data_IF_780926536376
#
_entry.id   IF_780926536376
#
_cell.length_a   1.000
_cell.length_b   1.000
_cell.length_c   1.000
_cell.angle_alpha   90.00
_cell.angle_beta   90.00
_cell.angle_gamma   90.00
#
_symmetry.space_group_name_H-M   'P 1'
#
loop_
_entity.id
_entity.type
_entity.pdbx_description
1 polymer ?
#
# COMPACT_ATOMS: atom_id res chain seq x y z
N UNK A 1 7.42 1.74 -32.50
CA UNK A 1 7.18 -0.21 -32.43
C UNK A 1 8.18 -0.72 -33.41
N UNK A 2 8.86 -1.60 -32.50
CA UNK A 2 9.76 -2.50 -33.60
C UNK A 2 10.98 -1.92 -33.42
N UNK A 3 11.58 -1.95 -32.49
CA UNK A 3 13.17 -2.99 -31.97
C UNK A 3 13.21 -3.59 -30.47
N UNK A 4 11.90 -3.69 -30.23
CA UNK A 4 11.75 -4.59 -28.45
C UNK A 4 11.44 -5.92 -28.90
N UNK A 5 10.94 -6.09 -30.09
CA UNK A 5 9.92 -7.54 -30.35
C UNK A 5 11.66 -8.74 -30.62
N UNK A 6 12.46 -8.21 -30.79
CA UNK A 6 13.43 -9.70 -31.27
C UNK A 6 14.21 -10.49 -29.90
N UNK A 7 14.06 -9.82 -28.79
CA UNK A 7 14.33 -10.43 -27.87
C UNK A 7 13.68 -11.49 -26.64
N UNK A 8 12.97 -11.67 -27.43
CA UNK A 8 11.63 -12.63 -26.62
C UNK A 8 11.77 -14.19 -26.60
N UNK A 9 12.90 -14.60 -27.34
CA UNK A 9 12.87 -16.22 -26.73
C UNK A 9 13.45 -16.63 -25.51
N UNK A 10 14.44 -15.58 -24.44
CA UNK A 10 15.23 -15.97 -23.53
C UNK A 10 14.25 -15.09 -22.75
N UNK A 11 13.40 -13.91 -22.63
CA UNK A 11 11.90 -13.00 -21.97
C UNK A 11 10.69 -13.81 -22.16
N UNK A 12 10.48 -14.84 -23.06
CA UNK A 12 9.23 -15.86 -22.70
C UNK A 12 9.38 -16.69 -21.37
N UNK A 13 10.50 -17.21 -21.25
CA UNK A 13 10.98 -18.69 -20.20
C UNK A 13 10.96 -17.32 -18.82
N UNK A 14 11.76 -16.37 -18.51
CA UNK A 14 12.11 -15.75 -17.41
C UNK A 14 10.39 -15.32 -16.90
N UNK A 15 9.90 -14.34 -18.27
CA UNK A 15 8.28 -14.30 -17.44
C UNK A 15 7.17 -15.22 -17.33
N UNK A 16 7.55 -16.94 -17.32
CA UNK A 16 7.17 -17.30 -16.99
C UNK A 16 7.44 -17.96 -15.59
N UNK A 17 8.71 -17.79 -15.58
CA UNK A 17 9.15 -18.00 -13.67
C UNK A 17 8.04 -16.89 -13.10
N UNK A 18 8.23 -15.31 -13.07
CA UNK A 18 7.56 -14.40 -12.17
C UNK A 18 6.48 -14.41 -11.98
N UNK A 19 5.55 -14.65 -13.46
CA UNK A 19 4.06 -15.32 -13.30
C UNK A 19 3.99 -16.71 -12.13
N UNK A 20 4.54 -17.47 -12.33
CA UNK A 20 4.47 -18.81 -11.32
C UNK A 20 4.73 -18.15 -9.98
N UNK A 21 5.45 -17.44 -9.73
CA UNK A 21 5.90 -17.58 -8.36
C UNK A 21 4.53 -16.03 -7.58
N UNK A 22 3.94 -15.30 -8.62
CA UNK A 22 2.84 -14.70 -8.25
C UNK A 22 1.77 -15.55 -8.09
N UNK A 23 1.56 -16.41 -8.97
CA UNK A 23 0.45 -17.50 -8.55
C UNK A 23 0.45 -18.19 -7.47
N UNK A 24 1.94 -18.76 -7.13
CA UNK A 24 1.91 -19.57 -6.17
C UNK A 24 1.45 -18.70 -4.82
N UNK A 25 1.93 -17.21 -4.93
CA UNK A 25 1.84 -16.40 -3.60
C UNK A 25 0.46 -16.06 -3.74
N UNK A 26 -0.37 -15.99 -4.83
CA UNK A 26 -1.78 -15.75 -4.83
C UNK A 26 -2.80 -16.91 -4.18
N UNK A 27 -2.30 -17.90 -4.54
CA UNK A 27 -2.45 -19.16 -4.24
C UNK A 27 -2.69 -19.32 -2.21
N UNK A 28 -1.71 -18.83 -1.88
CA UNK A 28 -1.74 -18.74 -0.46
C UNK A 28 -2.58 -17.82 -0.14
N UNK A 29 -2.66 -16.51 -0.48
CA UNK A 29 -3.16 -15.57 -0.10
C UNK A 29 -4.87 -15.88 -0.34
N UNK A 30 -5.21 -16.80 -1.75
CA UNK A 30 -7.33 -17.01 -1.76
C UNK A 30 -6.86 -18.74 -0.77
N UNK A 31 -6.27 -19.18 -0.41
CA UNK A 31 -6.84 -20.14 0.86
C UNK A 31 -6.45 -19.57 2.14
N UNK A 32 -5.85 -18.62 2.48
CA UNK A 32 -5.79 -17.59 3.55
C UNK A 32 -7.75 -16.86 3.54
N UNK A 33 -7.59 -16.09 2.46
CA UNK A 33 -9.41 -15.80 2.22
C UNK A 33 -10.59 -16.97 2.41
N UNK A 34 -10.15 -17.71 1.55
CA UNK A 34 -11.64 -18.66 1.87
C UNK A 34 -11.82 -19.54 3.46
N UNK A 35 -11.15 -19.08 4.17
CA UNK A 35 -11.27 -19.07 5.95
C UNK A 35 -12.52 -18.54 6.00
N UNK A 36 -12.94 -17.43 5.04
CA UNK A 36 -13.51 -16.29 5.70
C UNK A 36 -14.48 -15.90 4.50
N UNK A 37 -14.87 -17.02 4.51
CA UNK A 37 -16.12 -16.78 2.96
C UNK A 37 -17.23 -16.40 3.30
N UNK A 38 -17.72 -16.74 4.32
CA UNK A 38 -19.04 -15.78 4.96
C UNK A 38 -19.15 -14.17 5.41
N UNK A 39 -17.85 -14.24 5.57
CA UNK A 39 -17.09 -12.82 6.44
C UNK A 39 -17.36 -11.62 4.85
N UNK A 40 -16.82 -12.24 3.63
CA UNK A 40 -16.94 -11.10 2.72
C UNK A 40 -17.92 -10.79 1.92
N UNK A 41 -19.08 -11.09 2.82
CA UNK A 41 -20.76 -9.92 2.43
C UNK A 41 -20.53 -9.33 3.70
N UNK A 42 -20.08 -8.29 3.60
CA UNK A 42 -19.95 -7.50 4.76
C UNK A 42 -20.90 -6.34 4.91
N UNK A 43 -22.23 -6.80 5.92
CA UNK A 43 -23.27 -5.81 6.38
C UNK A 43 -22.61 -4.54 6.62
N UNK A 44 -23.07 -3.34 6.31
CA UNK A 44 -22.73 -1.98 7.17
C UNK A 44 -23.23 -1.97 8.73
N UNK A 45 -22.60 -1.71 9.39
CA UNK A 45 -23.05 -1.08 10.57
C UNK A 45 -24.31 0.29 10.61
N UNK A 46 -25.47 -0.68 10.73
CA UNK A 46 -26.44 0.99 10.32
C UNK A 46 -26.08 2.03 11.21
N UNK A 47 -25.42 1.98 12.24
CA UNK A 47 -24.86 3.08 12.87
C UNK A 47 -23.44 3.53 12.63
N UNK A 48 -22.80 3.37 11.68
CA UNK A 48 -21.54 3.57 10.91
C UNK A 48 -21.75 5.57 10.41
N UNK A 49 -21.38 6.05 10.92
CA UNK A 49 -21.42 7.93 10.64
C UNK A 49 -19.73 7.88 10.67
N UNK A 50 -19.51 8.08 9.52
CA UNK A 50 -17.81 8.46 9.53
C UNK A 50 -17.66 10.03 9.92
N UNK A 51 -17.06 10.06 11.13
CA UNK A 51 -16.13 11.42 11.76
C UNK A 51 -14.53 11.65 10.64
N UNK A 52 -14.61 12.62 10.15
CA UNK A 52 -13.79 13.13 9.22
C UNK A 52 -12.43 14.06 9.79
N UNK A 53 -13.23 14.66 11.24
CA UNK A 53 -12.64 15.88 11.69
C UNK A 53 -12.15 15.87 13.11
N UNK A 54 -11.77 14.54 13.54
CA UNK A 54 -11.35 13.91 15.02
C UNK A 54 -9.60 14.99 14.66
N UNK A 55 -9.38 15.57 16.19
CA UNK A 55 -7.86 16.16 15.96
C UNK A 55 -7.09 14.71 16.45
N UNK A 56 -6.30 14.69 15.53
CA UNK A 56 -5.20 13.45 16.03
C UNK A 56 -4.37 13.75 17.15
N UNK A 57 -4.61 12.92 18.22
CA UNK A 57 -3.45 12.75 19.17
C UNK A 57 -1.91 13.41 18.87
N UNK A 58 -1.15 13.86 19.52
CA UNK A 58 0.59 13.94 19.07
C UNK A 58 0.54 11.99 19.29
N UNK A 59 1.88 11.98 18.45
CA UNK A 59 2.34 10.91 18.28
C UNK A 59 3.22 10.35 18.90
N UNK A 60 3.06 9.19 20.07
CA UNK A 60 3.49 8.79 21.19
C UNK A 60 4.48 7.30 20.64
N UNK A 61 5.69 8.00 21.18
CA UNK A 61 6.63 6.23 20.38
C UNK A 61 6.94 5.69 21.67
N UNK A 62 6.61 4.57 22.17
CA UNK A 62 6.57 3.49 22.87
C UNK A 62 7.91 2.50 22.78
N UNK A 63 9.21 3.04 23.40
CA UNK A 63 10.63 1.47 23.26
C UNK A 63 9.74 0.48 23.38
N UNK A 64 10.35 -0.54 22.56
CA UNK A 64 9.74 -2.35 23.05
C UNK A 64 11.01 -3.13 23.20
N UNK A 65 11.56 -3.03 23.68
CA UNK A 65 13.17 -3.19 23.88
C UNK A 65 14.24 -3.12 22.92
N UNK A 66 15.34 -3.44 23.46
CA UNK A 66 16.58 -2.69 22.12
C UNK A 66 17.85 -3.74 22.41
N UNK A 67 17.81 -4.44 21.41
CA UNK A 67 19.87 -5.08 21.05
C UNK A 67 19.94 -5.10 19.80
N UNK A 68 21.37 -5.21 19.52
CA UNK A 68 21.92 -4.75 18.10
C UNK A 68 21.70 -3.34 17.71
N UNK A 69 21.61 -3.31 16.26
CA UNK A 69 21.81 -2.28 15.08
C UNK A 69 20.97 -1.27 15.43
N UNK A 70 19.74 -1.71 15.60
CA UNK A 70 18.91 -1.22 15.49
C UNK A 70 17.58 -0.85 16.62
N UNK A 71 17.18 0.13 17.31
CA UNK A 71 15.86 0.62 17.82
C UNK A 71 15.05 0.51 17.34
N UNK A 72 13.83 -0.76 18.08
CA UNK A 72 12.72 -1.03 17.37
C UNK A 72 11.53 -0.59 18.74
N UNK A 73 10.76 0.37 18.34
CA UNK A 73 9.70 1.23 18.75
C UNK A 73 8.63 0.64 18.41
N UNK A 74 7.33 1.09 19.22
CA UNK A 74 5.68 1.29 18.33
C UNK A 74 5.14 2.59 18.81
N UNK A 75 5.02 2.86 17.67
CA UNK A 75 4.14 4.42 17.65
C UNK A 75 2.48 3.93 18.02
N UNK A 76 1.74 5.05 18.59
CA UNK A 76 0.32 5.30 17.92
C UNK A 76 -0.12 6.56 18.19
N UNK A 77 -1.24 7.22 17.47
CA UNK A 77 -2.20 8.36 18.14
C UNK A 77 -3.83 7.76 17.67
N UNK A 78 -4.46 8.52 18.04
CA UNK A 78 -5.97 9.11 17.65
C UNK A 78 -5.87 9.50 16.03
N UNK A 79 -6.54 8.24 15.55
CA UNK A 79 -7.33 8.92 14.22
C UNK A 79 -7.50 10.32 13.66
N UNK A 80 -7.47 10.58 12.29
CA UNK A 80 -7.99 11.88 12.14
C UNK A 80 -9.60 11.62 11.60
N UNK A 81 -9.58 10.59 11.22
CA UNK A 81 -10.80 9.97 10.35
C UNK A 81 -11.00 8.74 11.09
N UNK A 82 -12.34 8.43 11.67
CA UNK A 82 -13.15 7.33 12.71
C UNK A 82 -13.93 6.72 10.97
N UNK A 83 -13.20 5.28 10.86
CA UNK A 83 -14.17 4.64 10.69
C UNK A 83 -15.54 3.67 11.85
N UNK A 84 -15.84 4.26 12.61
CA UNK A 84 -16.43 4.07 14.10
C UNK A 84 -16.01 2.21 14.06
N UNK A 85 -15.48 1.35 13.94
CA UNK A 85 -15.04 0.25 14.34
C UNK A 85 -13.76 1.26 15.38
N UNK A 86 -14.03 0.77 16.54
CA UNK A 86 -13.13 1.03 17.59
C UNK A 86 -11.90 0.44 17.21
N UNK A 87 -11.80 -1.07 17.54
CA UNK A 87 -10.34 -1.89 16.85
C UNK A 87 -9.52 -1.16 15.50
N UNK A 88 -10.07 -0.67 14.86
CA UNK A 88 -9.56 0.19 13.75
C UNK A 88 -9.23 1.55 13.72
N UNK A 89 -9.75 2.35 14.68
CA UNK A 89 -9.75 3.51 15.01
C UNK A 89 -8.49 4.08 16.34
N UNK A 90 -8.08 3.16 16.33
CA UNK A 90 -6.42 3.52 17.03
C UNK A 90 -5.26 3.12 15.64
N UNK A 91 -4.50 4.42 15.40
CA UNK A 91 -3.55 4.58 14.58
C UNK A 91 -2.01 4.01 15.21
N UNK A 92 -1.43 3.04 14.65
CA UNK A 92 -0.12 2.49 15.03
C UNK A 92 0.71 2.01 13.75
N UNK A 93 1.74 1.73 14.84
CA UNK A 93 3.00 0.90 13.85
C UNK A 93 3.95 1.03 14.17
N UNK A 94 5.50 0.63 13.90
CA UNK A 94 6.82 0.28 14.04
C UNK A 94 7.42 1.52 13.81
N UNK A 95 8.31 2.19 14.55
CA UNK A 95 9.48 2.68 14.41
C UNK A 95 11.08 1.79 14.14
N UNK A 96 11.38 2.15 13.44
CA UNK A 96 12.92 1.32 13.15
C UNK A 96 13.96 2.42 13.19
N UNK A 97 14.73 2.44 14.27
CA UNK A 97 15.74 3.57 14.17
C UNK A 97 16.85 2.85 14.40
N UNK A 98 18.35 3.48 13.24
CA UNK A 98 19.21 2.98 13.32
C UNK A 98 20.21 3.41 14.58
N UNK A 99 20.86 3.02 15.09
CA UNK A 99 21.79 3.54 16.42
C UNK A 99 22.92 4.14 15.68
N UNK A 100 23.29 4.08 14.44
CA UNK A 100 24.40 5.07 14.37
C UNK A 100 24.04 6.06 13.08
N UNK A 101 24.84 7.03 12.68
CA UNK A 101 24.74 8.41 12.00
C UNK A 101 23.39 8.27 10.73
N UNK A 102 22.28 9.24 11.39
CA UNK A 102 21.10 8.86 10.03
C UNK A 102 20.66 10.24 9.20
N UNK A 103 20.37 8.95 8.01
CA UNK A 103 20.55 9.65 6.67
C UNK A 103 19.42 11.03 6.33
N UNK A 104 18.19 10.43 7.15
CA UNK A 104 16.95 10.65 6.91
C UNK A 104 15.90 9.80 7.33
N UNK A 105 14.21 10.11 7.06
CA UNK A 105 13.47 9.10 7.09
C UNK A 105 12.82 8.55 6.58
N UNK A 106 11.94 7.68 6.39
CA UNK A 106 11.48 6.88 5.48
C UNK A 106 10.10 6.55 5.99
N UNK A 107 8.88 6.94 5.91
CA UNK A 107 7.53 6.31 5.61
C UNK A 107 7.74 5.28 4.76
N UNK A 108 7.13 4.00 5.23
CA UNK A 108 7.41 2.90 4.33
C UNK A 108 6.06 2.09 3.93
N UNK A 109 4.92 1.78 3.14
CA UNK A 109 3.65 1.24 3.19
C UNK A 109 3.59 0.30 2.74
N UNK A 110 2.67 -0.55 3.36
CA UNK A 110 2.65 -2.16 2.95
C UNK A 110 1.61 -2.68 2.24
N UNK A 111 1.70 -3.63 1.71
CA UNK A 111 0.74 -4.34 0.96
C UNK A 111 -0.79 -4.93 1.29
N UNK A 112 -1.99 -4.80 0.49
CA UNK A 112 -2.77 -5.86 1.28
C UNK A 112 -2.57 -7.30 1.72
N UNK A 113 -3.17 -7.68 2.99
CA UNK A 113 -3.04 -8.61 3.36
C UNK A 113 -1.76 -8.53 4.13
N UNK A 114 -1.15 -8.12 4.80
CA UNK A 114 -0.03 -7.67 5.29
C UNK A 114 -0.24 -9.09 6.97
N UNK A 115 0.37 -9.92 7.13
CA UNK A 115 0.27 -11.26 7.76
C UNK A 115 0.96 -11.06 8.92
N UNK A 116 1.65 -10.20 9.14
CA UNK A 116 2.32 -9.95 10.35
C UNK A 116 3.34 -8.66 10.59
N UNK A 117 3.55 -8.83 11.96
CA UNK A 117 4.36 -7.60 12.11
C UNK A 117 5.94 -7.75 11.84
N UNK A 118 6.38 -9.15 11.62
CA UNK A 118 7.41 -9.40 11.49
C UNK A 118 7.50 -9.29 9.40
N UNK A 119 7.02 -9.53 8.56
CA UNK A 119 6.93 -8.77 7.33
C UNK A 119 7.06 -7.57 7.30
N UNK A 120 6.04 -6.62 8.02
CA UNK A 120 6.01 -5.33 8.24
C UNK A 120 7.91 -4.79 8.66
N UNK A 121 8.18 -5.54 10.15
CA UNK A 121 9.66 -4.92 10.28
C UNK A 121 10.66 -5.89 9.33
N UNK A 122 10.66 -6.10 8.31
CA UNK A 122 11.31 -6.71 7.78
C UNK A 122 11.77 -5.29 6.53
N UNK A 123 10.58 -5.33 6.27
CA UNK A 123 10.56 -3.96 4.75
C UNK A 123 11.01 -2.41 5.44
N UNK A 124 11.19 -2.46 6.84
CA UNK A 124 12.01 -1.76 7.39
C UNK A 124 13.40 -1.50 7.62
N UNK A 125 13.97 -2.76 7.84
CA UNK A 125 15.27 -3.17 8.14
C UNK A 125 15.72 -2.72 6.77
N UNK A 126 15.20 -3.18 5.81
CA UNK A 126 15.99 -3.52 4.37
C UNK A 126 16.47 -1.61 4.67
N UNK A 127 15.89 -0.57 4.54
CA UNK A 127 15.84 0.76 4.86
C UNK A 127 16.73 1.28 5.78
N UNK A 128 16.62 0.89 6.85
CA UNK A 128 17.54 0.86 8.50
C UNK A 128 19.61 0.83 8.43
N UNK A 129 18.77 -0.28 7.32
CA UNK A 129 20.57 -1.46 7.14
C UNK A 129 21.02 -0.16 5.91
N UNK A 130 20.80 0.83 5.63
CA UNK A 130 21.07 1.80 4.34
C UNK A 130 21.20 3.19 5.39
N UNK A 131 21.02 3.48 6.62
CA UNK A 131 20.96 4.77 7.25
C UNK A 131 19.61 5.06 7.79
N UNK A 132 18.41 4.51 7.31
CA UNK A 132 17.30 5.42 7.26
C UNK A 132 16.32 5.43 8.74
N UNK A 133 15.99 6.31 9.49
CA UNK A 133 15.24 5.65 10.08
C UNK A 133 13.52 5.40 9.34
N UNK A 134 13.07 4.15 9.83
CA UNK A 134 11.73 3.66 9.26
C UNK A 134 10.72 3.99 9.90
N UNK A 135 9.57 4.51 9.57
CA UNK A 135 8.27 4.98 10.32
C UNK A 135 7.68 3.78 9.88
N UNK A 136 6.73 3.02 9.76
CA UNK A 136 6.06 1.71 9.36
C UNK A 136 4.38 1.75 9.98
N UNK A 137 3.73 2.62 9.34
CA UNK A 137 2.26 2.49 9.49
C UNK A 137 1.66 1.18 9.39
N UNK A 138 0.63 0.65 10.44
CA UNK A 138 -0.25 -0.54 10.19
C UNK A 138 -1.62 0.00 9.87
N UNK A 139 -1.86 -0.17 8.32
CA UNK A 139 -3.14 0.35 7.50
C UNK A 139 -4.33 0.11 8.28
N UNK A 140 -5.73 0.81 7.99
CA UNK A 140 -6.68 0.62 8.00
C UNK A 140 -7.23 -1.40 8.29
N UNK A 141 -7.96 -1.89 8.99
CA UNK A 141 -8.48 -3.39 9.12
C UNK A 141 -7.64 -4.33 9.37
N UNK A 142 -5.85 -3.99 9.14
CA UNK A 142 -4.91 -4.91 9.52
C UNK A 142 -3.99 -5.52 10.64
N UNK A 143 -4.02 -6.24 11.03
CA UNK A 143 -3.24 -7.02 12.34
C UNK A 143 -3.73 -6.72 13.39
N UNK A 144 -3.50 -5.66 14.22
CA UNK A 144 -4.23 -5.30 15.77
C UNK A 144 -5.61 -4.85 15.61
N UNK A 145 -5.63 -3.80 14.18
CA UNK A 145 -6.71 -3.42 13.36
C UNK A 145 -8.07 -4.10 12.75
N UNK A 146 -7.98 -5.40 12.18
CA UNK A 146 -8.23 -6.27 12.07
C UNK A 146 -10.04 -6.57 12.82
N UNK A 147 -10.98 -6.34 12.43
CA UNK A 147 -12.32 -6.80 12.73
C UNK A 147 -12.46 -8.46 12.73
N UNK A 148 -13.07 -8.86 14.31
CA UNK A 148 -12.91 -10.45 14.77
C UNK A 148 -13.82 -10.67 13.64
N UNK A 149 -13.63 -12.12 13.10
CA UNK A 149 -14.58 -12.72 11.88
C UNK A 149 -13.99 -12.27 10.33
N UNK A 150 -12.98 -11.70 10.06
CA UNK A 150 -12.34 -10.80 9.20
C UNK A 150 -11.29 -11.81 8.77
N UNK A 151 -10.38 -11.65 7.57
CA UNK A 151 -8.82 -11.74 7.48
C UNK A 151 -8.41 -10.31 6.97
N UNK A 152 -6.72 -10.13 7.23
CA UNK A 152 -5.97 -8.83 7.26
C UNK A 152 -6.30 -8.05 6.42
N UNK A 153 -7.09 -7.03 6.42
CA UNK A 153 -7.16 -6.28 5.24
C UNK A 153 -8.79 -6.22 4.77
N UNK A 154 -9.40 -7.15 4.83
CA UNK A 154 -10.63 -7.48 4.41
C UNK A 154 -11.88 -6.85 4.17
N UNK A 155 -11.93 -5.35 5.03
CA UNK A 155 -12.90 -4.51 5.71
C UNK A 155 -12.07 -3.29 4.78
N UNK A 156 -10.66 -3.19 4.45
CA UNK A 156 -10.15 -2.30 3.86
C UNK A 156 -10.30 -2.57 2.34
N UNK A 157 -10.57 -3.71 1.35
CA UNK A 157 -10.59 -4.24 0.30
C UNK A 157 -11.74 -4.89 0.03
N UNK A 158 -13.32 -4.80 0.64
CA UNK A 158 -14.42 -5.58 0.53
C UNK A 158 -15.69 -4.94 -0.33
N UNK A 159 -16.59 -5.96 -0.07
CA UNK A 159 -17.88 -5.30 -0.45
C UNK A 159 -18.44 -3.95 -0.79
N UNK A 160 -18.36 -3.81 0.78
CA UNK A 160 -18.96 -2.35 1.33
C UNK A 160 -17.51 -1.02 0.33
N UNK A 161 -18.17 -0.59 -0.59
CA UNK A 161 -17.29 0.32 -1.04
C UNK A 161 -17.25 1.75 -0.65
N UNK A 162 -18.17 2.09 0.51
CA UNK A 162 -18.25 3.31 1.02
C UNK A 162 -16.83 3.58 1.93
N UNK A 163 -17.03 1.92 2.84
CA UNK A 163 -15.96 1.57 3.88
C UNK A 163 -14.62 1.64 3.37
N UNK A 164 -14.70 1.18 2.20
CA UNK A 164 -13.58 1.24 1.37
C UNK A 164 -12.98 2.32 1.29
N UNK A 165 -13.42 3.55 0.73
CA UNK A 165 -13.24 5.08 0.63
C UNK A 165 -12.73 5.51 1.64
N UNK A 166 -13.46 5.46 3.00
CA UNK A 166 -13.18 6.05 3.90
C UNK A 166 -11.74 4.81 4.58
N UNK A 167 -11.22 4.01 4.38
CA UNK A 167 -10.91 3.04 4.70
C UNK A 167 -9.25 3.24 4.18
N UNK A 168 -9.41 4.33 2.99
CA UNK A 168 -8.55 4.89 1.91
C UNK A 168 -7.64 6.19 2.63
N UNK A 169 -9.62 6.96 2.76
CA UNK A 169 -9.58 8.56 3.38
C UNK A 169 -9.04 8.54 4.78
N UNK A 170 -8.96 7.79 5.89
CA UNK A 170 -7.90 7.66 7.27
C UNK A 170 -6.50 6.94 7.12
N UNK A 171 -6.19 6.10 5.85
CA UNK A 171 -4.86 5.70 5.87
C UNK A 171 -4.24 7.19 5.24
N UNK A 172 -4.69 7.55 4.01
CA UNK A 172 -4.17 8.97 4.07
C UNK A 172 -4.01 10.17 4.95
N UNK A 173 -5.01 10.09 5.76
CA UNK A 173 -4.98 11.16 6.68
C UNK A 173 -3.65 10.49 7.97
N UNK A 174 -3.78 9.39 8.32
CA UNK A 174 -2.92 8.94 9.30
C UNK A 174 -1.65 8.76 8.76
N UNK A 175 -1.47 8.88 7.42
CA UNK A 175 0.10 9.03 7.03
C UNK A 175 0.53 10.55 6.17
N UNK A 176 -0.51 11.38 6.66
CA UNK A 176 -0.50 12.69 6.61
C UNK A 176 0.35 13.27 7.85
N UNK A 177 -0.53 13.56 9.00
CA UNK A 177 -0.18 13.01 10.42
C UNK A 177 1.34 12.53 10.49
N UNK A 178 1.76 11.86 10.26
CA UNK A 178 2.82 10.93 10.52
C UNK A 178 3.73 11.55 10.04
N UNK A 179 3.71 11.92 8.55
CA UNK A 179 4.06 13.00 7.96
C UNK A 179 4.91 14.11 8.34
N UNK A 180 3.88 14.89 8.72
CA UNK A 180 3.87 16.12 9.86
C UNK A 180 4.80 16.12 11.05
N UNK A 181 4.80 14.83 11.74
CA UNK A 181 5.37 14.62 12.70
C UNK A 181 6.72 14.30 12.45
N UNK A 182 7.19 13.75 11.59
CA UNK A 182 8.22 13.12 11.49
C UNK A 182 8.88 13.93 10.73
N UNK A 183 8.71 15.35 10.13
CA UNK A 183 9.58 15.98 9.68
C UNK A 183 9.88 17.44 10.86
N UNK A 184 8.91 17.61 11.43
CA UNK A 184 8.63 18.20 12.45
C UNK A 184 10.21 17.34 13.64
N UNK A 185 10.02 16.66 13.99
CA UNK A 185 10.59 15.83 15.05
C UNK A 185 12.04 15.59 14.06
N UNK A 186 12.16 15.24 13.38
CA UNK A 186 13.48 14.41 12.33
C UNK A 186 14.16 15.57 11.79
N UNK A 187 13.77 16.23 11.09
CA UNK A 187 13.87 17.26 9.53
C UNK A 187 13.90 16.35 8.87
N UNK A 188 14.39 17.26 7.21
CA UNK A 188 14.91 16.21 6.19
C UNK A 188 16.03 15.23 5.67
N UNK A 189 16.39 14.71 5.09
CA UNK A 189 15.15 14.37 4.40
C UNK A 189 13.91 13.22 4.88
N UNK A 190 12.85 13.40 4.55
CA UNK A 190 11.58 12.76 4.60
C UNK A 190 10.99 12.39 3.38
N UNK A 191 11.08 11.05 3.80
CA UNK A 191 10.58 10.16 2.06
C UNK A 191 9.87 9.28 2.32
N UNK A 192 8.62 8.87 1.00
CA UNK A 192 7.95 7.70 1.21
C UNK A 192 8.02 6.59 0.19
N UNK A 193 7.48 5.32 0.68
CA UNK A 193 7.77 4.12 -0.53
C UNK A 193 6.62 3.10 0.02
N UNK A 194 5.72 3.38 -0.90
CA UNK A 194 4.50 2.61 -1.13
C UNK A 194 4.74 1.53 -2.25
N UNK A 195 4.20 0.29 -1.92
CA UNK A 195 4.10 -1.09 -2.78
C UNK A 195 2.46 -1.35 -2.55
N UNK A 196 1.96 -1.62 -3.57
CA UNK A 196 0.73 -1.99 -4.36
C UNK A 196 -0.20 -1.34 -3.62
N UNK A 197 -1.10 -1.72 -2.18
CA UNK A 197 -1.95 -1.16 -1.45
C UNK A 197 -1.22 0.17 -1.02
N UNK A 198 -0.05 -0.21 -0.57
CA UNK A 198 1.09 0.83 -0.05
C UNK A 198 1.13 2.20 -1.19
N UNK A 199 1.54 1.67 -2.40
CA UNK A 199 1.48 2.36 -3.73
C UNK A 199 0.49 3.17 -4.25
N UNK A 200 -0.83 2.77 -3.54
CA UNK A 200 -1.85 3.39 -3.57
C UNK A 200 -2.46 4.60 -3.00
N UNK A 201 -2.04 4.13 -1.37
CA UNK A 201 -2.25 4.97 -0.58
C UNK A 201 -0.97 6.21 -0.71
N UNK A 202 0.17 5.67 -0.98
CA UNK A 202 1.11 6.60 -1.09
C UNK A 202 0.65 8.02 -2.50
N UNK A 203 0.16 7.40 -3.12
CA UNK A 203 -0.19 8.70 -4.85
C UNK A 203 -0.94 9.31 -3.86
N UNK A 204 -2.08 8.88 -3.26
CA UNK A 204 -3.27 9.80 -2.23
C UNK A 204 -2.60 10.73 -1.30
N UNK A 205 -1.25 10.24 -0.61
CA UNK A 205 -0.54 10.95 0.00
C UNK A 205 -0.08 12.02 -0.46
N UNK A 206 0.75 12.39 -1.61
CA UNK A 206 1.62 12.76 -2.40
C UNK A 206 0.82 14.15 -3.57
N UNK A 207 -0.88 13.57 -3.79
CA UNK A 207 -1.63 14.41 -3.82
C UNK A 207 -2.19 15.85 -2.89
N UNK A 208 -1.48 15.48 -1.77
CA UNK A 208 -1.86 16.15 -0.61
C UNK A 208 -0.91 17.23 -0.14
N UNK A 209 0.14 16.57 0.01
CA UNK A 209 1.62 16.63 0.15
C UNK A 209 2.54 16.79 -0.25
N UNK A 210 3.23 18.33 -1.03
CA UNK A 210 4.49 18.52 -1.77
C UNK A 210 5.57 17.96 -0.92
N UNK A 211 5.82 18.36 0.46
CA UNK A 211 7.28 18.85 1.17
C UNK A 211 7.47 17.38 1.41
N UNK A 212 7.91 16.55 0.42
CA UNK A 212 8.56 14.64 0.36
C UNK A 212 10.02 15.31 -0.21
N UNK A 213 10.98 14.69 -0.09
CA UNK A 213 12.23 14.60 -0.68
C UNK A 213 12.24 13.53 -2.17
N UNK A 214 11.42 12.31 -1.82
CA UNK A 214 11.38 11.34 -2.55
C UNK A 214 9.96 10.62 -2.21
N UNK A 215 9.15 10.40 -3.21
CA UNK A 215 8.21 9.05 -3.20
C UNK A 215 8.21 8.04 -4.08
N UNK A 216 8.93 7.02 -3.97
CA UNK A 216 8.46 5.86 -4.50
C UNK A 216 6.88 4.99 -4.66
N UNK A 217 6.68 4.81 -5.57
CA UNK A 217 5.59 4.33 -5.89
C UNK A 217 5.99 2.66 -6.94
N UNK A 218 5.31 1.92 -6.30
CA UNK A 218 5.84 0.43 -6.54
C UNK A 218 4.46 -0.23 -6.75
N UNK A 219 4.25 -0.75 -8.13
CA UNK A 219 3.34 -2.05 -8.55
C UNK A 219 1.84 -1.52 -8.10
N UNK A 220 1.76 -0.47 -8.12
CA UNK A 220 0.50 0.67 -8.32
C UNK A 220 0.36 1.23 -9.81
N UNK A 221 -0.90 1.33 -9.92
CA UNK A 221 -1.31 2.10 -11.17
C UNK A 221 -2.80 2.27 -10.92
N UNK A 222 -3.34 2.59 -12.51
CA UNK A 222 -4.56 2.92 -12.67
C UNK A 222 -5.41 1.94 -12.81
N UNK A 223 -7.21 2.06 -12.19
CA UNK A 223 -8.09 1.00 -12.82
C UNK A 223 -8.15 0.13 -11.68
N UNK A 224 -8.28 -0.30 -10.65
CA UNK A 224 -8.32 -0.94 -9.46
C UNK A 224 -9.36 -1.64 -9.54
N UNK A 225 -10.38 -1.13 -10.46
CA UNK A 225 -11.59 -2.09 -10.90
C UNK A 225 -11.28 -3.14 -11.96
N UNK A 226 -10.33 -2.58 -12.91
CA UNK A 226 -10.03 -3.87 -13.41
C UNK A 226 -9.17 -4.64 -13.12
N UNK A 227 -8.39 -4.21 -12.20
CA UNK A 227 -7.59 -5.75 -11.31
C UNK A 227 -9.01 -6.37 -10.94
N UNK A 228 -9.75 -5.79 -9.69
CA UNK A 228 -10.13 -6.75 -9.28
C UNK A 228 -11.32 -7.63 -9.97
N UNK A 229 -12.18 -7.29 -11.03
CA UNK A 229 -12.19 -7.91 -12.31
C UNK A 229 -11.31 -9.16 -13.09
N UNK A 230 -10.79 -9.11 -13.02
CA UNK A 230 -9.72 -10.14 -13.81
C UNK A 230 -8.52 -10.41 -13.13
N UNK A 231 -8.33 -10.18 -12.05
CA UNK A 231 -7.02 -10.97 -11.32
C UNK A 231 -7.86 -11.89 -10.34
N UNK A 232 -7.19 -13.17 -11.01
CA UNK A 232 -7.11 -14.21 -9.37
C UNK A 232 -7.03 -14.00 -7.58
N UNK A 233 -6.60 -13.05 -7.83
CA UNK A 233 -6.59 -12.77 -6.36
C UNK A 233 -7.99 -11.88 -5.78
N UNK A 234 -8.65 -11.52 -6.63
CA UNK A 234 -9.99 -11.03 -5.69
C UNK A 234 -11.69 -11.98 -6.89
N UNK A 235 -11.20 -13.04 -6.81
CA UNK A 235 -11.85 -13.84 -6.99
C UNK A 235 -13.19 -13.68 -6.33
N UNK A 236 -12.81 -14.31 -4.77
CA UNK A 236 -13.58 -14.15 -3.40
C UNK A 236 -14.07 -12.93 -3.53
N UNK A 237 -13.66 -12.04 -3.30
CA UNK A 237 -14.35 -10.58 -3.44
C UNK A 237 -15.45 -10.43 -4.99
N UNK A 238 -15.24 -10.63 -5.94
CA UNK A 238 -15.90 -10.93 -7.17
C UNK A 238 -17.31 -11.88 -7.11
N UNK A 239 -17.30 -12.67 -6.58
CA UNK A 239 -18.08 -13.83 -6.10
C UNK A 239 -18.79 -13.27 -4.61
N UNK A 240 -18.46 -12.28 -3.88
CA UNK A 240 -19.25 -11.61 -2.60
C UNK A 240 -19.98 -10.53 -3.18
N UNK A 241 -19.39 -9.48 -4.21
CA UNK A 241 -20.57 -8.39 -5.25
C UNK A 241 -21.57 -9.37 -5.92
N UNK A 242 -21.19 -10.28 -6.45
CA UNK A 242 -22.36 -11.36 -7.44
C UNK A 242 -23.59 -11.48 -6.41
N UNK A 243 -23.18 -12.05 -4.87
CA UNK A 243 -23.78 -12.40 -3.71
C UNK A 243 -24.66 -11.82 -3.30
N UNK A 244 -24.25 -10.34 -3.28
CA UNK A 244 -25.12 -9.27 -2.95
C UNK A 244 -25.85 -8.37 -3.82
N UNK A 245 -25.65 -9.03 -5.24
CA UNK A 245 -26.60 -8.56 -6.44
C UNK A 245 -25.95 -6.95 -6.80
N UNK A 246 -24.83 -7.11 -6.35
CA UNK A 246 -24.36 -5.62 -7.09
C UNK A 246 -24.06 -5.47 -8.23
N UNK A 247 -24.26 -4.65 -8.66
CA UNK A 247 -24.33 -4.08 -10.07
C UNK A 247 -22.65 -3.72 -10.48
N UNK A 248 -22.34 -4.42 -11.41
CA UNK A 248 -20.60 -4.33 -12.20
C UNK A 248 -20.57 -3.17 -12.31
N UNK A 249 -21.07 -2.39 -12.74
CA UNK A 249 -21.19 -0.84 -13.10
C UNK A 249 -20.92 -0.22 -12.28
N UNK A 250 -21.64 -0.13 -11.00
CA UNK A 250 -21.85 0.63 -9.84
C UNK A 250 -20.25 0.32 -9.38
N UNK A 251 -20.00 -0.99 -8.87
CA UNK A 251 -18.95 -1.86 -8.53
C UNK A 251 -18.14 -0.64 -8.74
N UNK A 252 -17.76 -0.92 -10.41
CA UNK A 252 -16.58 -0.08 -11.17
C UNK A 252 -16.65 1.28 -10.80
N UNK A 253 -17.52 2.21 -11.20
CA UNK A 253 -17.85 3.09 -10.72
C UNK A 253 -17.16 3.66 -9.18
N UNK A 254 -17.48 2.75 -7.89
CA UNK A 254 -16.83 2.84 -6.96
C UNK A 254 -15.61 2.86 -6.46
N UNK A 255 -15.00 1.63 -7.52
CA UNK A 255 -13.90 1.48 -7.15
C UNK A 255 -13.07 2.25 -7.85
N UNK A 256 -13.51 2.98 -8.83
CA UNK A 256 -12.60 4.00 -9.66
C UNK A 256 -12.39 5.48 -8.91
N UNK A 257 -13.12 5.87 -7.36
CA UNK A 257 -13.41 6.89 -6.81
C UNK A 257 -11.78 6.84 -6.02
N UNK A 258 -11.28 5.44 -5.84
CA UNK A 258 -10.34 5.61 -5.45
C UNK A 258 -8.49 5.61 -5.94
N UNK A 259 -8.96 5.63 -7.38
CA UNK A 259 -8.19 5.30 -8.16
C UNK A 259 -6.85 6.60 -8.36
N UNK A 260 -5.42 6.53 -8.19
CA UNK A 260 -4.78 7.67 -8.18
C UNK A 260 -4.69 8.21 -9.73
N UNK A 261 -5.28 8.14 -10.77
CA UNK A 261 -4.98 8.56 -11.99
C UNK A 261 -5.94 9.62 -11.96
N UNK A 262 -7.09 9.57 -11.19
CA UNK A 262 -8.09 10.73 -11.27
C UNK A 262 -7.14 12.32 -9.89
N UNK A 263 -6.10 11.63 -9.71
CA UNK A 263 -5.38 12.71 -9.24
C UNK A 263 -4.60 13.37 -9.48
N UNK A 264 -3.43 14.46 -9.12
CA UNK A 264 -2.20 14.80 -9.23
C UNK A 264 -1.54 15.33 -8.30
N UNK A 265 -0.09 14.56 -8.68
CA UNK A 265 0.44 15.00 -7.50
C UNK A 265 1.19 16.07 -7.25
N UNK A 266 1.14 16.61 -5.90
CA UNK A 266 1.85 18.08 -6.15
C UNK A 266 3.38 17.83 -5.31
N UNK A 267 3.81 16.58 -4.82
CA UNK A 267 5.37 16.86 -4.97
C UNK A 267 5.84 17.03 -6.11
N UNK A 268 7.05 17.28 -6.39
CA UNK A 268 7.80 17.89 -7.65
C UNK A 268 8.22 16.23 -8.03
N UNK A 269 7.46 16.17 -9.75
CA UNK A 269 7.77 15.12 -10.75
C UNK A 269 8.87 14.44 -10.68
N UNK A 270 10.47 15.67 -10.78
CA UNK A 270 11.39 14.72 -10.45
C UNK A 270 11.85 14.25 -8.66
N UNK A 271 10.79 13.84 -7.95
CA UNK A 271 10.98 13.20 -6.93
C UNK A 271 10.18 12.59 -6.71
N UNK A 272 9.42 11.71 -7.81
CA UNK A 272 8.90 10.85 -7.93
C UNK A 272 9.18 9.82 -8.86
N UNK A 273 9.40 8.86 -8.26
CA UNK A 273 9.22 7.74 -9.61
C UNK A 273 8.46 6.57 -9.10
N UNK A 274 8.04 6.00 -10.23
CA UNK A 274 6.66 5.31 -10.74
C UNK A 274 7.81 3.57 -11.04
N UNK A 275 7.32 2.43 -10.67
CA UNK A 275 7.96 1.47 -11.08
C UNK A 275 6.75 0.06 -11.09
N UNK A 276 6.67 -0.56 -12.03
CA UNK A 276 6.25 -1.54 -12.31
C UNK A 276 6.57 -2.85 -12.78
N UNK A 277 6.18 -3.75 -12.58
CA UNK A 277 6.60 -5.15 -12.68
C UNK A 277 6.27 -5.64 -14.19
N UNK A 278 7.09 -5.87 -15.39
CA UNK A 278 6.75 -6.56 -16.24
C UNK A 278 5.68 -7.91 -16.58
N UNK A 279 5.87 -8.57 -15.20
CA UNK A 279 4.99 -9.74 -15.36
C UNK A 279 3.67 -9.47 -14.03
N UNK A 280 3.31 -8.25 -13.93
CA UNK A 280 2.58 -7.88 -13.03
C UNK A 280 1.40 -8.44 -12.91
N UNK A 281 0.17 -9.12 -12.51
CA UNK A 281 -0.67 -9.43 -12.95
C UNK A 281 -2.11 -8.48 -12.61
N UNK A 282 -1.83 -7.82 -11.17
CA UNK A 282 -2.59 -6.88 -10.15
C UNK A 282 -2.19 -5.54 -11.27
N UNK A 283 -1.25 -5.03 -11.43
CA UNK A 283 -1.07 -3.77 -11.85
C UNK A 283 -0.47 -4.21 -13.05
N UNK A 284 -0.73 -4.19 -14.39
CA UNK A 284 0.23 -4.41 -15.86
C UNK A 284 0.24 -3.53 -15.85
N UNK A 285 1.63 -3.46 -17.08
CA UNK A 285 2.17 -2.53 -17.78
C UNK A 285 1.57 -1.13 -17.76
N UNK A 286 0.26 -1.63 -18.44
CA UNK A 286 -0.98 -0.69 -18.77
C UNK A 286 -1.23 -0.02 -18.11
N UNK A 287 -1.87 -0.48 -17.16
CA UNK A 287 -2.38 -0.18 -15.77
C UNK A 287 -1.13 1.37 -14.72
N UNK A 288 -0.14 0.41 -14.98
CA UNK A 288 0.94 1.50 -14.56
C UNK A 288 1.46 2.49 -15.58
N UNK A 289 1.61 2.44 -16.74
CA UNK A 289 1.82 3.58 -17.60
C UNK A 289 0.44 4.54 -17.72
N UNK A 290 -0.92 4.34 -17.46
CA UNK A 290 -1.49 5.34 -17.23
C UNK A 290 -1.98 6.25 -16.49
N UNK A 291 -1.21 5.74 -15.31
CA UNK A 291 -0.82 6.54 -13.81
C UNK A 291 0.29 7.62 -14.16
N UNK A 292 1.61 6.90 -14.93
CA UNK A 292 2.11 7.78 -15.41
C UNK A 292 2.32 8.74 -16.36
N UNK A 293 1.43 8.17 -17.13
CA UNK A 293 0.68 9.01 -18.39
C UNK A 293 -0.04 10.33 -17.73
N UNK A 294 -1.07 9.97 -16.95
CA UNK A 294 -1.87 11.23 -16.34
C UNK A 294 -1.03 12.24 -15.78
N UNK A 295 0.20 11.48 -14.79
CA UNK A 295 0.89 12.68 -14.33
C UNK A 295 1.76 13.26 -15.03
N UNK A 296 2.08 12.92 -16.17
CA UNK A 296 3.74 12.91 -17.26
C UNK A 296 4.39 12.88 -16.26
N UNK A 297 4.91 11.75 -15.61
CA UNK A 297 6.09 10.86 -15.22
C UNK A 297 6.63 9.92 -15.55
N UNK A 298 7.60 9.39 -16.01
CA UNK A 298 8.15 8.38 -16.88
C UNK A 298 7.96 7.01 -15.56
N UNK A 299 7.22 5.74 -15.94
CA UNK A 299 7.68 4.72 -15.16
C UNK A 299 8.63 3.94 -15.69
N UNK A 300 9.16 3.30 -14.52
CA UNK A 300 10.34 2.29 -14.70
C UNK A 300 9.91 0.81 -14.40
N UNK A 301 10.12 0.30 -15.51
CA UNK A 301 9.82 -1.01 -15.54
C UNK A 301 10.72 -2.56 -15.33
N UNK A 302 10.40 -3.36 -14.99
CA UNK A 302 11.39 -4.25 -14.13
C UNK A 302 11.24 -5.59 -14.88
N UNK A 303 11.78 -7.16 -15.25
CA UNK A 303 11.62 -8.09 -14.98
C UNK A 303 10.88 -8.76 -13.81
N UNK A 304 10.36 -8.13 -13.97
CA UNK A 304 9.34 -9.00 -12.51
C UNK A 304 8.08 -8.93 -12.53
N UNK A 305 7.38 -9.94 -11.63
CA UNK A 305 6.01 -9.70 -10.89
C UNK A 305 5.49 -9.19 -9.88
N UNK A 306 4.32 -9.13 -9.59
CA UNK A 306 3.78 -8.07 -8.10
C UNK A 306 4.32 -8.21 -7.03
N UNK A 307 4.75 -9.50 -6.51
CA UNK A 307 5.18 -9.39 -5.50
C UNK A 307 6.67 -10.25 -5.39
N UNK A 308 7.41 -9.89 -6.73
CA UNK A 308 9.14 -9.74 -6.85
C UNK A 308 9.25 -8.48 -7.28
N UNK A 309 8.79 -7.92 -7.83
CA UNK A 309 9.56 -6.42 -7.31
C UNK A 309 10.29 -5.67 -6.54
N UNK A 310 10.22 -6.26 -5.17
CA UNK A 310 10.59 -6.24 -3.88
C UNK A 310 11.83 -6.98 -3.99
N UNK A 311 12.11 -7.84 -4.77
CA UNK A 311 13.66 -8.18 -5.02
C UNK A 311 14.61 -7.47 -5.72
N UNK A 312 13.96 -6.68 -6.80
CA UNK A 312 13.95 -5.32 -7.57
C UNK A 312 14.96 -4.04 -6.51
N UNK A 313 14.81 -4.17 -5.38
CA UNK A 313 14.84 -2.89 -4.23
C UNK A 313 16.17 -2.52 -4.26
N UNK A 314 16.85 -3.22 -4.42
CA UNK A 314 18.18 -3.12 -4.79
C UNK A 314 18.80 -2.27 -5.72
N UNK A 315 18.32 -1.88 -7.46
CA UNK A 315 18.37 -1.18 -7.93
C UNK A 315 17.20 -0.51 -8.19
N UNK A 316 16.13 -0.65 -7.77
CA UNK A 316 14.90 0.47 -7.09
C UNK A 316 15.78 1.58 -6.53
N UNK A 317 16.17 1.42 -4.94
CA UNK A 317 16.84 2.47 -4.44
C UNK A 317 18.12 2.64 -4.59
N UNK A 318 18.86 2.21 -5.99
CA UNK A 318 19.91 2.47 -5.83
C UNK A 318 20.43 4.07 -5.76
N UNK A 319 19.85 4.71 -5.60
CA UNK A 319 20.38 6.13 -5.25
C UNK A 319 20.02 6.68 -3.77
N UNK A 320 19.23 5.43 -2.76
CA UNK A 320 19.31 5.48 -1.35
C UNK A 320 20.32 4.89 -0.56
#
# INVERSE_FOLDING_TARGET
MNRAVAEFGSAAKAGRVYRTIDEVAFRFLLRYQKRYLDAWVHTPKADYEPRRDAEPSPVEIRDTASRGLYRVSRYNFNTPVKTGYAVNDAAYGLVIDPRRRVRGTIVVLHGWMLRSELTLKAMGLYFAARGYRCFLPVFPFHLKRRVRGTFDGQLMIGTDTRLMRLAFEQATAEVLHLISFVRERYGHPCMIVGGSLGGLVASHVISKDGDLDRAYILVAGANLARSVMNVSLFNHLKEAFAKIGADPETTRVHLAETDPVMLAPVVPKDRIQIHGGLYDPVFDPESVGMLADAWGIEAHFHRCGHTTIFTRARSIFRDL
#
